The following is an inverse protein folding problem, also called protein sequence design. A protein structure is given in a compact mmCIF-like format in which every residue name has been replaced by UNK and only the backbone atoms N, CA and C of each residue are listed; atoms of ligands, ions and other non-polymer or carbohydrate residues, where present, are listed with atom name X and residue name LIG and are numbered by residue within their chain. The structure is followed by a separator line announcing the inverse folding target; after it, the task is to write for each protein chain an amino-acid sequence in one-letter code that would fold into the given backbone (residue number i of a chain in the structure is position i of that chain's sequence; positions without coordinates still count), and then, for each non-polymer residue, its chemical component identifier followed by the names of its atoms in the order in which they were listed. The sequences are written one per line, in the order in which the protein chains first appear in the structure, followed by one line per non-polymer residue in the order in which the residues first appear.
data_IF_763377884702
#
_entry.id   IF_763377884702
#
_cell.length_a   1.000
_cell.length_b   1.000
_cell.length_c   1.000
_cell.angle_alpha   90.00
_cell.angle_beta   90.00
_cell.angle_gamma   90.00
#
_symmetry.space_group_name_H-M   'P 1'
#
loop_
_entity.id
_entity.type
_entity.pdbx_description
1 polymer ?
#
# COMPACT_ATOMS: atom_id res chain seq x y z
N UNK A 1 4.34 -79.17 43.72
CA UNK A 1 4.59 -77.87 44.65
C UNK A 1 5.61 -77.53 44.32
N UNK A 2 5.42 -76.11 43.90
CA UNK A 2 6.14 -75.51 42.81
C UNK A 2 7.03 -74.01 44.35
N UNK A 3 7.79 -73.94 44.55
CA UNK A 3 8.15 -72.62 45.22
C UNK A 3 8.19 -71.69 44.60
N UNK A 4 8.16 -70.47 44.37
CA UNK A 4 7.97 -69.37 43.75
C UNK A 4 8.74 -68.42 44.39
N UNK A 5 10.21 -67.78 44.34
CA UNK A 5 11.25 -67.18 44.64
C UNK A 5 10.68 -65.87 44.09
N UNK A 6 9.89 -64.62 45.00
CA UNK A 6 10.38 -63.34 44.59
C UNK A 6 11.41 -62.61 45.16
N UNK A 7 12.26 -62.37 43.90
CA UNK A 7 13.56 -61.58 43.47
C UNK A 7 12.73 -59.93 43.44
N UNK A 8 12.97 -59.29 44.70
CA UNK A 8 12.79 -57.94 44.57
C UNK A 8 14.06 -56.86 44.22
N UNK A 9 13.51 -56.41 43.18
CA UNK A 9 14.51 -55.33 42.26
C UNK A 9 14.21 -53.96 42.85
N UNK A 10 15.49 -52.82 43.62
CA UNK A 10 15.56 -52.21 43.90
C UNK A 10 15.74 -51.38 42.42
N UNK A 11 15.08 -50.64 42.59
CA UNK A 11 14.98 -49.16 41.15
C UNK A 11 15.38 -48.30 42.17
N UNK A 12 16.53 -47.84 41.75
CA UNK A 12 17.61 -46.86 41.98
C UNK A 12 16.70 -45.49 41.13
N UNK A 13 15.71 -44.73 41.25
CA UNK A 13 15.40 -43.69 40.73
C UNK A 13 16.39 -42.68 40.53
N UNK A 14 17.15 -42.49 39.47
CA UNK A 14 18.01 -41.35 38.88
C UNK A 14 16.85 -40.21 38.68
N UNK A 15 16.59 -38.76 39.23
CA UNK A 15 16.18 -37.64 38.95
C UNK A 15 16.77 -37.14 37.65
N UNK A 16 15.98 -36.82 36.48
CA UNK A 16 16.27 -36.24 35.49
C UNK A 16 17.21 -34.67 35.85
N UNK A 17 17.88 -34.45 35.09
CA UNK A 17 18.59 -32.76 35.33
C UNK A 17 17.39 -32.06 35.35
N UNK A 18 17.14 -31.24 35.83
CA UNK A 18 16.36 -30.34 35.61
C UNK A 18 16.27 -29.29 34.21
N UNK A 19 16.01 -29.48 33.15
CA UNK A 19 15.90 -28.27 31.76
C UNK A 19 16.33 -27.11 31.84
N UNK A 20 17.32 -26.23 32.13
CA UNK A 20 17.15 -25.36 32.31
C UNK A 20 16.53 -24.45 31.52
N UNK A 21 15.16 -23.92 31.72
CA UNK A 21 14.03 -22.90 30.46
C UNK A 21 15.33 -22.01 30.02
N UNK A 22 15.22 -21.74 28.73
CA UNK A 22 15.99 -20.86 27.97
C UNK A 22 15.29 -19.41 27.95
N UNK A 23 15.67 -18.53 28.46
CA UNK A 23 14.81 -16.99 28.82
C UNK A 23 15.35 -17.45 26.75
N UNK A 24 14.16 -17.08 25.82
CA UNK A 24 14.05 -16.90 24.58
C UNK A 24 13.94 -15.42 24.66
N UNK A 25 15.52 -14.95 24.29
CA UNK A 25 15.95 -13.60 23.94
C UNK A 25 14.96 -12.73 23.07
N UNK A 26 13.80 -11.94 23.18
CA UNK A 26 13.28 -11.56 22.39
C UNK A 26 14.12 -11.03 21.28
N UNK A 27 13.38 -10.95 19.80
CA UNK A 27 14.53 -11.14 18.58
C UNK A 27 15.29 -9.20 18.67
N UNK A 28 16.42 -8.99 18.25
CA UNK A 28 16.82 -7.93 18.70
C UNK A 28 15.86 -7.03 17.70
N UNK A 29 15.13 -6.06 18.69
CA UNK A 29 14.46 -4.87 17.85
C UNK A 29 15.89 -4.21 16.75
N UNK A 30 15.14 -4.45 15.75
CA UNK A 30 15.88 -3.87 14.30
C UNK A 30 15.66 -2.08 14.72
N UNK A 31 16.40 -1.48 14.90
CA UNK A 31 16.75 -0.07 14.78
C UNK A 31 16.44 0.18 13.25
N UNK A 32 15.50 0.68 13.11
CA UNK A 32 14.97 1.22 11.83
C UNK A 32 15.56 2.42 11.92
N UNK A 33 16.10 2.52 10.44
CA UNK A 33 17.61 3.60 10.63
C UNK A 33 16.47 4.70 9.85
N UNK A 34 16.78 6.07 10.46
CA UNK A 34 15.67 6.80 10.31
C UNK A 34 15.25 7.16 8.82
N UNK A 35 14.34 7.13 8.35
CA UNK A 35 13.68 7.04 7.21
C UNK A 35 14.11 8.34 6.15
N UNK A 36 14.76 8.88 5.42
CA UNK A 36 15.67 9.56 4.74
C UNK A 36 14.66 11.01 4.31
N UNK A 37 15.13 12.60 4.39
CA UNK A 37 14.40 13.39 4.22
C UNK A 37 12.97 13.39 3.51
N UNK A 38 12.52 13.95 2.34
CA UNK A 38 11.57 14.15 1.76
C UNK A 38 12.19 14.34 0.57
N UNK A 39 12.21 14.04 -0.51
CA UNK A 39 13.31 14.44 -1.86
C UNK A 39 11.59 14.63 -2.63
N UNK A 40 11.66 15.82 -3.73
CA UNK A 40 10.79 16.00 -4.56
C UNK A 40 11.48 16.02 -5.75
N UNK A 41 11.02 15.37 -7.27
CA UNK A 41 11.75 15.57 -8.27
C UNK A 41 10.61 14.94 -9.38
N UNK A 42 10.70 15.38 -10.58
CA UNK A 42 10.11 15.27 -11.84
C UNK A 42 10.23 13.98 -12.44
N UNK A 43 9.20 13.25 -12.49
CA UNK A 43 9.10 11.99 -13.44
C UNK A 43 7.75 11.80 -14.60
N UNK A 44 8.70 11.29 -15.71
CA UNK A 44 8.06 11.02 -16.96
C UNK A 44 7.27 9.38 -17.25
N UNK A 45 5.93 8.89 -17.39
CA UNK A 45 5.91 7.82 -18.25
C UNK A 45 5.66 8.03 -19.57
N UNK A 46 4.84 6.49 -19.63
CA UNK A 46 4.40 6.36 -21.08
C UNK A 46 2.93 7.80 -20.71
N UNK A 47 2.26 7.75 -22.43
CA UNK A 47 0.47 8.16 -22.26
C UNK A 47 -0.25 7.65 -20.75
N UNK A 48 -0.78 8.86 -20.68
CA UNK A 48 -1.54 8.45 -19.55
C UNK A 48 -1.11 7.43 -18.32
N UNK A 49 -0.22 7.38 -17.97
CA UNK A 49 0.74 7.13 -17.01
C UNK A 49 -0.17 7.53 -15.46
N UNK A 50 0.14 8.59 -15.37
CA UNK A 50 -1.26 9.61 -14.21
C UNK A 50 -2.19 9.90 -14.64
N UNK A 51 -3.59 9.05 -15.35
CA UNK A 51 -4.40 9.18 -15.96
C UNK A 51 -5.00 10.18 -16.93
N UNK A 52 -5.93 9.81 -17.65
CA UNK A 52 -6.21 10.76 -18.82
C UNK A 52 -5.42 11.89 -19.24
N UNK A 53 -4.36 11.76 -19.96
CA UNK A 53 -3.43 13.06 -20.87
C UNK A 53 -2.59 13.34 -19.91
N UNK A 54 -2.01 12.55 -18.83
CA UNK A 54 -1.28 12.94 -17.99
C UNK A 54 -0.09 11.59 -17.99
N UNK A 55 1.13 12.24 -18.61
CA UNK A 55 2.35 11.63 -18.62
C UNK A 55 3.50 12.07 -17.74
N UNK A 56 3.19 13.52 -17.12
CA UNK A 56 4.59 13.49 -15.80
C UNK A 56 4.15 14.18 -14.55
N UNK A 57 5.06 13.55 -14.05
CA UNK A 57 4.27 14.29 -12.61
C UNK A 57 5.26 14.71 -11.38
N UNK A 58 5.33 15.09 -9.93
CA UNK A 58 6.17 15.39 -8.78
C UNK A 58 5.91 14.03 -8.50
N UNK A 59 7.52 13.14 -7.66
CA UNK A 59 7.59 12.04 -6.78
C UNK A 59 8.11 13.27 -5.88
N UNK A 60 6.67 12.53 -4.53
CA UNK A 60 7.22 12.96 -3.08
C UNK A 60 7.57 11.95 -2.60
N UNK A 61 8.93 11.81 -2.15
CA UNK A 61 9.04 10.35 -1.10
C UNK A 61 9.94 10.85 -0.11
N UNK A 62 9.69 9.69 0.67
CA UNK A 62 10.22 10.15 2.27
C UNK A 62 9.85 10.80 3.26
N UNK A 63 10.73 10.96 4.04
CA UNK A 63 9.97 11.50 5.38
C UNK A 63 9.69 13.18 5.85
N UNK A 64 8.66 13.34 5.62
CA UNK A 64 8.16 14.83 5.91
C UNK A 64 8.67 15.25 7.28
N UNK A 65 9.45 16.70 7.08
CA UNK A 65 10.30 17.75 8.10
C UNK A 65 10.29 19.00 7.46
N UNK A 66 10.74 19.98 8.04
CA UNK A 66 10.60 21.24 7.64
C UNK A 66 10.92 21.89 6.60
N UNK A 67 11.85 20.85 6.58
CA UNK A 67 12.29 21.37 4.89
C UNK A 67 11.47 20.58 3.78
N UNK A 68 10.44 19.64 4.52
CA UNK A 68 9.58 19.75 2.93
C UNK A 68 8.75 20.84 2.39
N UNK A 69 8.33 21.53 2.86
CA UNK A 69 7.65 22.49 2.54
C UNK A 69 8.37 23.64 1.54
N UNK A 70 9.54 23.91 1.75
CA UNK A 70 11.06 24.49 1.04
C UNK A 70 11.00 23.79 -0.47
N UNK A 71 11.06 22.31 -0.28
CA UNK A 71 11.21 21.45 -1.34
C UNK A 71 9.93 21.30 -2.29
N UNK A 72 8.38 21.23 -2.11
CA UNK A 72 7.49 21.49 -2.57
C UNK A 72 7.69 22.29 -3.41
N UNK A 73 7.32 23.81 -2.42
CA UNK A 73 7.48 25.65 -3.12
C UNK A 73 8.65 25.90 -4.34
N UNK A 74 9.46 25.00 -4.05
CA UNK A 74 10.47 24.84 -5.10
C UNK A 74 9.99 24.30 -6.16
N UNK A 75 10.24 22.85 -6.56
CA UNK A 75 8.94 22.05 -7.19
C UNK A 75 8.18 22.42 -8.34
N UNK A 76 7.29 23.19 -7.34
CA UNK A 76 6.10 23.90 -7.83
C UNK A 76 6.40 25.73 -8.50
N UNK A 77 7.23 25.78 -8.35
CA UNK A 77 7.31 27.22 -8.81
C UNK A 77 8.98 26.94 -9.99
N UNK A 78 9.19 25.66 -9.83
CA UNK A 78 10.19 25.31 -11.80
C UNK A 78 9.22 24.28 -12.66
N UNK A 79 7.73 23.84 -12.13
CA UNK A 79 6.96 23.65 -12.87
C UNK A 79 5.80 25.20 -13.61
N UNK A 80 6.31 26.14 -12.82
CA UNK A 80 5.62 27.17 -13.29
C UNK A 80 3.87 27.23 -13.53
N UNK A 81 3.48 27.14 -14.63
CA UNK A 81 2.30 27.05 -14.96
C UNK A 81 1.34 25.91 -15.43
N UNK A 82 2.57 24.83 -15.01
CA UNK A 82 2.13 23.53 -15.42
C UNK A 82 1.59 22.63 -13.90
N UNK A 83 0.07 22.42 -13.51
CA UNK A 83 -0.45 21.61 -12.59
C UNK A 83 0.13 20.21 -12.64
N UNK A 84 1.25 19.58 -12.60
CA UNK A 84 1.60 18.42 -12.94
C UNK A 84 0.91 17.95 -11.07
N UNK A 85 0.55 16.24 -10.99
CA UNK A 85 0.05 16.16 -9.86
C UNK A 85 1.25 15.55 -8.99
N UNK A 86 1.29 15.39 -7.66
CA UNK A 86 1.96 14.72 -6.66
C UNK A 86 1.94 13.84 -6.17
N UNK A 87 2.83 13.11 -6.85
CA UNK A 87 2.64 11.55 -5.54
C UNK A 87 3.48 11.26 -4.79
N UNK A 88 2.62 10.54 -3.63
CA UNK A 88 3.65 10.74 -1.96
C UNK A 88 3.42 8.69 -1.84
N UNK A 89 4.81 8.97 -1.76
CA UNK A 89 5.22 7.34 -1.20
C UNK A 89 5.84 7.80 0.56
N UNK A 90 5.55 7.90 1.45
CA UNK A 90 5.75 8.58 2.54
C UNK A 90 5.43 7.84 4.19
N UNK A 91 6.51 7.87 5.39
CA UNK A 91 5.97 6.98 6.46
C UNK A 91 5.08 8.16 7.33
N UNK A 92 5.38 9.15 7.07
CA UNK A 92 4.56 10.74 7.48
C UNK A 92 5.80 11.78 8.14
N UNK A 93 5.81 11.70 9.11
CA UNK A 93 6.81 12.91 9.61
C UNK A 93 5.97 14.35 10.44
N UNK A 94 6.61 15.02 10.31
CA UNK A 94 6.31 16.33 11.08
C UNK A 94 5.06 16.79 10.57
N UNK A 95 3.84 16.57 11.40
CA UNK A 95 2.45 16.99 10.89
C UNK A 95 2.78 18.85 10.31
N UNK A 96 2.83 19.73 11.34
CA UNK A 96 3.06 21.01 10.93
C UNK A 96 3.27 21.12 9.26
N UNK A 97 4.70 20.94 9.09
CA UNK A 97 4.92 20.45 7.72
C UNK A 97 3.91 20.31 7.00
N UNK A 98 3.63 18.92 6.88
CA UNK A 98 2.36 18.43 6.62
C UNK A 98 1.14 19.10 6.21
N UNK A 99 0.74 19.73 7.10
CA UNK A 99 -0.41 21.11 6.65
C UNK A 99 0.21 22.15 5.73
N UNK A 100 1.07 22.88 6.47
CA UNK A 100 1.35 23.70 5.58
C UNK A 100 1.84 23.21 3.86
N UNK A 101 2.48 22.11 3.62
CA UNK A 101 2.37 21.10 2.25
C UNK A 101 0.50 21.57 1.58
N UNK A 102 -0.21 20.44 1.93
CA UNK A 102 -1.41 20.61 1.83
C UNK A 102 -1.91 21.69 1.47
N UNK A 103 -2.16 22.84 1.97
CA UNK A 103 -2.05 23.96 2.31
C UNK A 103 -2.17 25.09 0.83
N UNK A 104 -0.56 24.63 0.77
CA UNK A 104 0.05 25.10 -0.72
C UNK A 104 -0.29 24.30 -1.87
N UNK A 105 -0.64 22.91 -1.74
CA UNK A 105 -1.49 22.13 -3.15
C UNK A 105 -2.73 22.90 -2.69
N UNK A 106 -3.27 22.87 -2.06
CA UNK A 106 -4.93 23.74 -2.56
C UNK A 106 -4.67 25.02 -3.01
N UNK A 107 -3.82 25.68 -2.71
CA UNK A 107 -3.80 27.00 -3.18
C UNK A 107 -3.51 27.06 -4.56
N UNK A 108 -2.32 25.85 -4.86
CA UNK A 108 -2.16 26.18 -5.99
C UNK A 108 -3.32 25.02 -7.09
N UNK A 109 -4.21 24.63 -6.64
CA UNK A 109 -5.17 23.87 -7.37
C UNK A 109 -4.37 22.53 -7.77
N UNK A 110 -3.09 21.80 -7.27
CA UNK A 110 -2.56 20.72 -7.36
C UNK A 110 -3.46 19.33 -6.90
N UNK A 111 -3.16 18.32 -8.23
CA UNK A 111 -4.03 16.99 -7.99
C UNK A 111 -2.92 16.11 -7.22
N UNK A 112 -3.32 15.61 -6.07
CA UNK A 112 -2.34 14.79 -5.63
C UNK A 112 -2.88 13.22 -5.23
N UNK A 113 -1.72 12.48 -4.83
CA UNK A 113 -2.18 10.90 -4.95
C UNK A 113 -1.11 9.87 -3.89
N UNK A 114 -1.92 8.51 -4.12
CA UNK A 114 -0.72 8.26 -3.11
C UNK A 114 -0.42 6.65 -4.37
N UNK A 115 1.23 7.45 -4.43
CA UNK A 115 1.71 6.49 -5.85
C UNK A 115 3.34 6.45 -5.12
N UNK A 116 4.08 4.97 -5.98
CA UNK A 116 5.90 5.27 -5.80
C UNK A 116 5.95 5.14 -6.76
N UNK A 117 6.81 6.32 -7.30
CA UNK A 117 7.58 6.63 -8.55
C UNK A 117 8.60 5.68 -8.62
N UNK A 118 8.55 4.54 -9.89
CA UNK A 118 9.80 3.83 -10.21
C UNK A 118 10.46 4.33 -10.92
N UNK A 119 11.90 4.95 -10.94
CA UNK A 119 12.70 5.56 -11.89
C UNK A 119 13.19 4.76 -12.80
N UNK A 120 13.31 4.48 -13.53
CA UNK A 120 13.97 3.25 -14.44
C UNK A 120 15.46 2.74 -14.26
N UNK A 121 15.86 4.21 -14.00
CA UNK A 121 17.49 4.34 -13.96
C UNK A 121 18.41 4.51 -12.57
N UNK A 122 16.85 3.52 -11.94
CA UNK A 122 17.56 3.30 -10.44
C UNK A 122 17.48 1.41 -10.15
N UNK A 123 16.86 1.31 -11.41
CA UNK A 123 16.79 -0.18 -11.33
C UNK A 123 18.12 -0.88 -11.78
N UNK A 124 18.84 -1.26 -10.62
CA UNK A 124 20.10 -1.99 -10.13
C UNK A 124 21.43 -1.10 -9.92
N UNK A 125 20.92 0.15 -9.32
CA UNK A 125 21.48 1.36 -8.57
C UNK A 125 21.81 1.10 -7.59
N UNK A 126 22.73 1.28 -6.57
CA UNK A 126 22.77 1.63 -5.63
C UNK A 126 21.81 2.58 -4.60
N UNK A 127 21.58 2.86 -3.39
CA UNK A 127 20.42 3.64 -2.48
C UNK A 127 20.76 5.04 -2.84
N UNK A 128 22.42 4.88 -2.72
CA UNK A 128 23.08 6.56 -3.14
C UNK A 128 22.99 6.69 -4.24
N UNK A 129 23.18 5.99 -5.52
CA UNK A 129 23.34 6.48 -7.08
C UNK A 129 21.81 7.31 -7.27
N UNK A 130 21.15 5.89 -6.92
CA UNK A 130 19.60 6.28 -7.23
C UNK A 130 18.81 7.87 -6.38
N UNK A 131 19.69 7.78 -4.91
CA UNK A 131 19.12 8.76 -4.50
C UNK A 131 19.74 10.55 -5.14
N UNK A 132 20.84 10.21 -6.03
CA UNK A 132 21.48 11.62 -6.26
C UNK A 132 20.67 11.53 -7.98
N UNK A 133 20.23 10.72 -8.55
CA UNK A 133 19.58 10.60 -9.72
C UNK A 133 18.32 11.77 -9.22
N UNK A 134 18.04 11.38 -8.28
CA UNK A 134 16.47 11.77 -7.78
C UNK A 134 16.48 13.27 -7.62
N UNK A 135 17.92 13.78 -7.26
CA UNK A 135 18.07 14.90 -6.75
C UNK A 135 18.81 16.09 -8.07
N UNK A 136 18.87 15.10 -9.05
CA UNK A 136 19.63 15.46 -10.29
C UNK A 136 19.09 17.07 -10.82
N UNK A 137 17.77 17.24 -10.54
CA UNK A 137 17.00 18.49 -11.12
C UNK A 137 16.17 17.79 -12.73
N UNK A 138 16.63 16.92 -13.12
CA UNK A 138 16.39 15.83 -14.78
C UNK A 138 14.55 15.56 -14.00
N UNK A 139 13.96 15.25 -15.47
CA UNK A 139 12.91 14.46 -15.36
C UNK A 139 13.30 13.06 -15.86
N UNK A 140 13.57 12.37 -14.92
CA UNK A 140 13.73 10.86 -14.98
C UNK A 140 11.88 10.44 -15.86
N UNK A 141 12.65 9.03 -16.43
CA UNK A 141 12.19 8.12 -17.16
C UNK A 141 11.78 7.29 -15.72
N UNK A 142 9.92 7.28 -15.85
CA UNK A 142 9.60 6.16 -14.63
C UNK A 142 8.26 5.45 -15.00
N UNK A 143 7.97 4.71 -13.73
CA UNK A 143 6.95 3.84 -13.45
C UNK A 143 6.18 4.72 -12.72
N UNK A 144 4.71 4.68 -12.15
CA UNK A 144 4.14 4.92 -11.30
C UNK A 144 3.22 2.84 -11.12
N UNK A 145 3.78 2.80 -9.57
CA UNK A 145 3.28 1.88 -8.72
C UNK A 145 2.36 2.61 -7.79
N UNK A 146 1.00 1.77 -7.75
CA UNK A 146 -0.23 1.73 -6.75
C UNK A 146 0.54 1.16 -5.73
N UNK A 147 0.80 0.19 -5.43
CA UNK A 147 1.71 -0.43 -3.88
C UNK A 147 2.42 1.04 -3.33
N UNK A 148 1.96 1.85 -2.64
CA UNK A 148 2.47 3.12 -2.04
C UNK A 148 1.64 2.74 -0.61
N UNK A 149 2.63 3.61 0.02
CA UNK A 149 2.01 4.03 1.34
C UNK A 149 2.28 5.76 1.66
N UNK A 150 1.02 6.16 2.59
CA UNK A 150 0.72 7.95 2.73
C UNK A 150 0.49 7.37 4.13
N UNK A 151 1.72 7.81 4.90
CA UNK A 151 1.24 7.10 6.40
C UNK A 151 1.50 8.38 7.84
N UNK A 152 0.73 8.78 8.35
CA UNK A 152 0.70 10.07 9.58
C UNK A 152 0.78 11.02 9.28
N UNK A 153 1.69 12.00 9.26
CA UNK A 153 1.44 13.32 9.08
C UNK A 153 1.37 13.35 7.33
N UNK A 154 1.86 12.47 6.37
CA UNK A 154 1.53 12.33 5.00
C UNK A 154 0.02 12.43 5.13
N UNK A 155 -0.77 11.71 5.75
CA UNK A 155 -2.40 12.35 5.32
C UNK A 155 -2.71 13.47 4.94
N UNK A 156 -2.08 14.36 5.78
CA UNK A 156 -2.43 16.22 6.69
C UNK A 156 -1.91 16.44 4.75
N UNK A 157 -0.93 16.01 4.28
CA UNK A 157 -0.36 16.45 3.18
C UNK A 157 -1.16 16.31 2.08
N UNK A 158 -1.73 15.09 1.72
CA UNK A 158 -3.28 14.61 0.77
C UNK A 158 -3.88 15.16 1.21
N UNK A 159 -4.79 15.06 1.73
CA UNK A 159 -5.85 16.01 1.71
C UNK A 159 -6.13 17.49 1.91
N UNK A 160 -4.83 18.12 1.56
CA UNK A 160 -4.95 19.22 1.30
C UNK A 160 -5.01 19.64 -0.25
N UNK A 161 -4.83 18.67 -0.94
CA UNK A 161 -5.38 18.91 -2.39
C UNK A 161 -6.60 18.92 -2.28
N UNK A 162 -7.53 19.37 -3.66
CA UNK A 162 -8.42 19.26 -3.93
C UNK A 162 -9.46 18.06 -4.25
N UNK A 163 -8.38 17.36 -5.68
CA UNK A 163 -8.30 16.34 -6.16
C UNK A 163 -7.63 15.49 -5.78
N UNK A 164 -7.88 14.11 -5.25
CA UNK A 164 -7.43 13.35 -4.43
C UNK A 164 -7.06 11.87 -5.34
N UNK A 165 -6.34 10.91 -5.40
CA UNK A 165 -6.19 9.54 -5.48
C UNK A 165 -5.61 8.83 -4.68
N UNK A 166 -6.50 7.53 -4.31
CA UNK A 166 -6.17 6.74 -3.23
C UNK A 166 -6.13 5.55 -4.24
N UNK A 167 -5.53 4.79 -5.23
CA UNK A 167 -5.82 3.66 -5.60
C UNK A 167 -5.72 2.51 -4.70
N UNK A 168 -6.75 1.41 -5.39
CA UNK A 168 -6.86 -0.03 -4.23
C UNK A 168 -5.58 -0.35 -3.77
N UNK A 169 -4.26 -0.46 -4.87
CA UNK A 169 -3.10 -1.01 -4.01
C UNK A 169 -2.38 -0.11 -3.13
N UNK A 170 -2.84 1.17 -2.78
CA UNK A 170 -2.61 1.92 -1.60
C UNK A 170 -3.24 2.03 -0.21
N UNK A 171 -2.27 2.58 0.18
CA UNK A 171 -2.84 2.45 1.64
C UNK A 171 -2.03 3.55 2.23
N UNK A 172 -3.19 4.42 3.49
CA UNK A 172 -3.17 5.05 4.23
C UNK A 172 -2.99 4.88 5.67
N UNK A 173 -2.07 5.49 6.53
CA UNK A 173 -2.08 4.98 7.93
C UNK A 173 -2.35 6.38 8.37
N UNK A 174 -2.84 6.10 9.76
CA UNK A 174 -3.35 6.89 10.67
C UNK A 174 -3.16 6.47 11.97
N UNK A 175 -2.47 7.49 13.11
CA UNK A 175 -2.25 6.96 14.50
C UNK A 175 -2.37 8.36 15.28
N UNK A 176 -2.39 8.54 16.78
CA UNK A 176 -2.43 9.40 17.16
C UNK A 176 -1.10 10.16 17.69
N UNK A 177 -1.06 11.55 17.79
CA UNK A 177 0.33 12.50 17.36
C UNK A 177 1.29 12.08 18.74
N UNK A 178 2.19 12.04 18.21
CA UNK A 178 3.69 11.96 19.08
C UNK A 178 3.55 13.22 19.56
N UNK A 179 3.88 13.99 20.78
CA UNK A 179 4.34 15.06 20.93
C UNK A 179 5.97 14.98 21.91
N UNK A 180 6.45 15.51 21.50
CA UNK A 180 8.29 15.50 22.08
C UNK A 180 7.89 17.11 22.41
N UNK A 181 8.31 16.67 24.01
CA UNK A 181 8.42 17.97 24.67
C UNK A 181 9.88 17.89 25.92
N UNK A 182 10.65 18.74 25.29
CA UNK A 182 11.97 18.67 26.49
C UNK A 182 11.69 19.47 27.72
N UNK A 183 11.59 18.38 28.35
CA UNK A 183 11.57 18.85 29.77
C UNK A 183 12.41 19.64 30.74
N UNK A 184 13.50 19.28 30.50
CA UNK A 184 14.96 19.64 31.19
C UNK A 184 14.94 21.20 31.85
N UNK A 185 14.55 22.14 30.91
CA UNK A 185 14.13 23.35 31.23
C UNK A 185 13.17 23.58 32.86
N UNK A 186 12.48 23.12 32.29
CA UNK A 186 10.72 23.23 33.34
C UNK A 186 11.34 22.06 34.38
N UNK A 187 11.91 20.86 34.64
CA UNK A 187 12.64 19.98 35.46
C UNK A 187 13.45 21.17 36.59
N UNK A 188 14.20 22.09 35.77
CA UNK A 188 15.13 22.90 36.27
C UNK A 188 14.75 24.17 37.04
N UNK A 189 13.53 24.28 36.44
CA UNK A 189 12.55 25.71 37.15
C UNK A 189 11.54 24.76 38.36
N UNK A 190 11.62 23.77 38.54
CA UNK A 190 10.68 23.56 39.48
C UNK A 190 9.44 22.84 39.62
N UNK A 191 9.09 22.90 37.90
CA UNK A 191 8.17 22.16 37.46
C UNK A 191 7.79 20.63 38.36
N UNK A 192 6.67 20.61 38.63
CA UNK A 192 6.04 19.24 39.61
C UNK A 192 5.32 18.02 37.93
N UNK A 193 5.68 16.81 38.11
CA UNK A 193 5.52 15.80 37.17
C UNK A 193 3.65 16.59 36.71
N UNK A 194 3.17 16.56 38.19
CA UNK A 194 1.40 16.92 37.52
C UNK A 194 1.51 18.11 36.75
N UNK A 195 2.18 19.21 36.82
CA UNK A 195 1.69 20.09 36.13
C UNK A 195 2.43 20.13 34.54
N UNK A 196 3.83 19.60 34.78
CA UNK A 196 4.43 18.76 32.85
C UNK A 196 2.83 17.95 32.28
N UNK A 197 2.33 17.30 33.21
CA UNK A 197 1.38 16.08 32.86
C UNK A 197 0.07 16.76 32.53
N UNK A 198 0.25 17.79 32.95
CA UNK A 198 -1.06 18.95 32.94
C UNK A 198 -0.95 19.85 31.80
N UNK A 199 -0.01 20.52 31.26
CA UNK A 199 1.00 20.71 30.01
C UNK A 199 0.39 20.10 28.65
N UNK A 200 1.06 18.92 28.72
CA UNK A 200 0.90 17.93 27.82
C UNK A 200 -0.30 17.79 27.60
N UNK A 201 -1.28 17.29 28.29
CA UNK A 201 -2.66 17.13 27.96
C UNK A 201 -3.19 18.16 27.03
N UNK A 202 -2.95 19.34 27.74
CA UNK A 202 -3.22 20.86 27.10
C UNK A 202 -3.24 20.78 25.55
N UNK A 203 -1.46 20.57 25.97
CA UNK A 203 -1.30 20.85 24.53
C UNK A 203 -1.55 19.52 23.57
N UNK A 204 -1.62 18.28 23.56
CA UNK A 204 -2.19 17.27 22.70
C UNK A 204 -3.52 17.40 22.41
N UNK A 205 -4.47 18.31 23.53
CA UNK A 205 -6.44 18.89 22.75
C UNK A 205 -6.18 20.10 22.09
N UNK A 206 -4.84 20.68 22.18
CA UNK A 206 -4.94 22.02 21.02
C UNK A 206 -4.01 21.63 20.05
N UNK A 207 -3.42 20.74 19.21
CA UNK A 207 -3.19 20.08 18.89
C UNK A 207 -4.25 19.23 17.84
N UNK A 208 -4.88 18.45 18.44
CA UNK A 208 -6.26 17.87 17.91
C UNK A 208 -7.06 18.69 17.47
N UNK A 209 -7.34 19.81 18.25
CA UNK A 209 -8.18 20.71 17.71
C UNK A 209 -8.01 21.33 16.58
N UNK A 210 -6.72 21.79 16.22
CA UNK A 210 -5.95 22.04 15.20
C UNK A 210 -6.28 21.34 14.16
N UNK A 211 -6.02 20.24 14.13
CA UNK A 211 -6.24 18.87 13.20
C UNK A 211 -7.48 18.75 12.80
N UNK A 212 -8.73 18.90 13.73
CA UNK A 212 -10.12 19.03 12.86
C UNK A 212 -10.17 19.75 12.85
N UNK A 213 -9.91 20.85 12.88
CA UNK A 213 -10.21 22.32 11.92
C UNK A 213 -9.71 22.06 10.64
N UNK A 214 -8.20 21.41 10.38
CA UNK A 214 -7.39 21.22 9.26
C UNK A 214 -8.19 20.29 8.13
N UNK A 215 -8.79 19.34 8.53
CA UNK A 215 -9.52 18.39 7.93
C UNK A 215 -10.98 19.09 7.67
N UNK A 216 -11.84 19.61 8.66
CA UNK A 216 -12.76 20.60 8.31
C UNK A 216 -12.45 21.42 6.88
N UNK A 217 -11.42 22.14 7.43
CA UNK A 217 -11.01 23.10 6.09
C UNK A 217 -10.89 22.42 4.62
N UNK A 218 -10.29 21.66 4.74
CA UNK A 218 -10.02 20.38 4.03
C UNK A 218 -11.21 19.89 2.90
N UNK A 219 -12.22 19.94 3.44
CA UNK A 219 -13.13 18.96 3.11
C UNK A 219 -13.45 17.80 3.81
N UNK A 220 -12.64 17.18 4.39
CA UNK A 220 -12.50 16.10 4.76
C UNK A 220 -13.39 15.83 6.10
N UNK A 221 -14.33 14.96 6.95
CA UNK A 221 -14.66 14.57 7.67
C UNK A 221 -13.69 14.12 8.91
N UNK A 222 -13.65 15.52 9.91
CA UNK A 222 -12.98 15.28 11.22
C UNK A 222 -13.57 14.33 12.11
N UNK A 223 -14.05 13.01 11.85
CA UNK A 223 -13.96 11.06 12.39
C UNK A 223 -12.88 10.70 11.43
N UNK A 224 -12.40 11.27 11.17
CA UNK A 224 -10.71 10.83 10.33
C UNK A 224 -10.00 10.87 11.66
N UNK A 225 -9.63 12.51 12.62
CA UNK A 225 -8.84 12.36 13.41
C UNK A 225 -9.73 11.62 14.76
N UNK A 226 -10.84 11.77 14.73
CA UNK A 226 -11.31 11.06 15.74
C UNK A 226 -10.75 9.91 15.90
N UNK A 227 -10.58 8.82 15.11
CA UNK A 227 -10.82 7.45 14.83
C UNK A 227 -8.84 7.10 14.94
N UNK A 228 -7.81 8.19 14.24
CA UNK A 228 -7.03 8.01 14.33
C UNK A 228 -6.08 8.57 16.28
N UNK A 229 -7.04 9.26 16.96
CA UNK A 229 -6.67 9.62 18.21
C UNK A 229 -7.41 7.71 19.19
N UNK A 230 -7.92 6.90 18.59
CA UNK A 230 -7.82 5.51 19.42
C UNK A 230 -6.76 4.45 19.64
N UNK A 231 -5.97 5.02 17.61
CA UNK A 231 -4.92 4.36 17.49
C UNK A 231 -3.58 5.09 18.33
N UNK A 232 -2.77 4.09 18.79
CA UNK A 232 -1.69 4.60 19.56
C UNK A 232 -0.61 4.85 18.09
N UNK A 233 0.05 5.70 19.04
CA UNK A 233 1.46 6.57 18.28
C UNK A 233 2.35 5.71 17.94
N UNK A 234 2.49 3.96 18.50
CA UNK A 234 3.37 2.93 18.09
C UNK A 234 3.12 2.24 17.36
N UNK A 235 1.52 2.37 16.92
CA UNK A 235 1.26 1.47 16.14
C UNK A 235 0.62 2.21 15.60
N UNK A 236 -0.42 1.76 14.08
CA UNK A 236 -0.79 1.86 12.73
C UNK A 236 -1.87 1.64 12.10
N UNK A 237 -2.90 2.19 12.26
CA UNK A 237 -4.51 1.68 11.63
C UNK A 237 -4.21 2.04 9.74
N UNK A 238 -4.71 1.39 9.30
CA UNK A 238 -4.73 1.43 7.50
C UNK A 238 -6.00 1.89 7.26
N UNK A 239 -6.63 2.46 6.98
CA UNK A 239 -7.78 3.00 6.37
C UNK A 239 -8.38 1.99 5.48
N UNK A 240 -9.61 1.41 5.70
CA UNK A 240 -10.42 0.13 4.53
C UNK A 240 -10.54 1.18 3.24
N UNK A 241 -10.99 0.79 2.13
CA UNK A 241 -11.67 1.57 0.78
C UNK A 241 -13.12 2.76 1.38
N UNK A 242 -13.89 1.84 2.50
CA UNK A 242 -14.75 2.39 3.07
C UNK A 242 -14.53 3.49 3.73
N UNK A 243 -13.46 3.61 4.44
CA UNK A 243 -13.49 4.81 5.60
C UNK A 243 -12.60 5.73 4.88
N UNK A 244 -11.72 5.84 3.72
CA UNK A 244 -11.57 6.42 2.90
C UNK A 244 -12.76 7.20 2.31
N UNK A 245 -13.95 6.42 1.67
CA UNK A 245 -14.86 7.23 0.96
C UNK A 245 -15.72 7.85 2.01
N UNK A 246 -15.94 7.37 3.46
CA UNK A 246 -16.85 7.46 4.15
C UNK A 246 -16.26 9.25 4.59
N UNK A 247 -14.91 9.31 5.05
CA UNK A 247 -14.24 10.57 5.54
C UNK A 247 -14.18 11.51 4.34
N UNK A 248 -14.57 10.84 3.10
CA UNK A 248 -14.35 11.94 1.75
C UNK A 248 -12.76 12.07 1.33
N UNK A 249 -12.38 11.39 1.68
CA UNK A 249 -10.65 12.21 1.60
C UNK A 249 -10.59 11.20 0.12
N UNK A 250 -11.32 10.48 -0.74
CA UNK A 250 -11.03 9.55 -1.94
C UNK A 250 -12.22 10.05 -2.42
N UNK A 251 -12.65 10.82 -3.18
CA UNK A 251 -14.37 10.88 -3.90
C UNK A 251 -14.44 10.44 -5.02
N UNK A 252 -13.10 9.91 -5.92
CA UNK A 252 -13.27 9.02 -7.07
C UNK A 252 -13.64 7.55 -7.19
N UNK A 253 -14.79 7.16 -8.21
CA UNK A 253 -14.74 5.74 -7.88
C UNK A 253 -13.44 5.29 -8.55
N UNK A 254 -12.54 5.07 -7.71
CA UNK A 254 -11.91 4.11 -8.40
C UNK A 254 -12.15 2.54 -8.16
N UNK A 255 -12.75 2.33 -9.68
CA UNK A 255 -13.25 0.63 -9.37
C UNK A 255 -12.27 -0.44 -10.00
N UNK A 256 -10.91 0.46 -10.62
CA UNK A 256 -9.67 -0.78 -10.87
C UNK A 256 -8.58 0.65 -11.55
N UNK A 257 -7.41 -0.10 -10.98
CA UNK A 257 -6.07 0.37 -11.31
C UNK A 257 -5.56 -0.04 -13.01
N UNK A 258 -4.63 0.43 -13.97
CA UNK A 258 -4.27 0.03 -14.95
C UNK A 258 -3.20 -1.23 -14.46
N UNK A 259 -3.19 -2.35 -15.08
CA UNK A 259 -1.85 -3.40 -15.01
C UNK A 259 -0.70 -2.73 -14.90
N UNK A 260 0.26 -3.01 -13.73
CA UNK A 260 1.45 -2.35 -13.39
C UNK A 260 2.43 -3.74 -13.10
N UNK A 261 3.66 -3.26 -12.89
CA UNK A 261 4.56 -4.38 -12.85
C UNK A 261 5.22 -3.91 -11.80
N UNK A 262 5.13 -5.14 -10.45
CA UNK A 262 5.37 -5.16 -9.03
C UNK A 262 6.79 -5.77 -8.89
N UNK A 263 7.89 -5.00 -8.07
CA UNK A 263 9.31 -5.50 -7.94
C UNK A 263 9.72 -5.47 -6.51
N UNK A 264 8.78 -6.29 -5.42
CA UNK A 264 9.51 -6.35 -4.02
C UNK A 264 10.91 -6.20 -3.39
N UNK A 265 11.74 -6.15 -4.83
CA UNK A 265 13.57 -6.40 -4.19
C UNK A 265 13.30 -8.00 -4.18
N UNK A 266 12.33 -8.66 -5.10
CA UNK A 266 12.92 -10.28 -4.93
C UNK A 266 13.12 -10.46 -6.33
N UNK A 267 13.74 -11.92 -7.00
CA UNK A 267 14.05 -12.16 -8.05
C UNK A 267 13.05 -11.74 -8.96
N UNK A 268 11.78 -12.00 -8.41
CA UNK A 268 10.79 -12.09 -8.65
C UNK A 268 9.51 -10.87 -9.38
N UNK A 269 9.43 -10.69 -10.74
CA UNK A 269 8.86 -9.81 -11.07
C UNK A 269 6.87 -10.40 -11.05
N UNK A 270 6.22 -9.48 -10.74
CA UNK A 270 4.86 -9.51 -11.45
C UNK A 270 4.09 -8.53 -11.98
N UNK A 271 3.36 -8.66 -12.74
CA UNK A 271 2.43 -7.75 -13.15
C UNK A 271 0.67 -7.86 -12.59
N UNK A 272 0.30 -6.74 -11.72
CA UNK A 272 -0.78 -6.67 -10.28
C UNK A 272 -1.48 -6.22 -11.37
N UNK A 273 -2.75 -5.81 -10.99
CA UNK A 273 -3.90 -5.17 -10.99
C UNK A 273 -5.05 -5.63 -10.38
N UNK A 274 -5.11 -4.08 -9.50
CA UNK A 274 -6.35 -4.07 -8.10
C UNK A 274 -7.49 -3.51 -9.14
N UNK A 275 -8.70 -4.13 -8.28
CA UNK A 275 -9.85 -3.30 -8.62
C UNK A 275 -10.41 -3.76 -7.14
N UNK A 276 -11.75 -2.98 -7.56
CA UNK A 276 -12.64 -2.57 -5.80
C UNK A 276 -14.35 -3.54 -6.55
N UNK A 277 -14.21 -4.51 -5.48
CA UNK A 277 -15.72 -5.37 -5.92
C UNK A 277 -16.69 -4.71 -4.52
N UNK A 278 -18.56 -4.53 -4.88
CA UNK A 278 -18.44 -3.96 -3.89
C UNK A 278 -19.74 -5.63 -3.66
N UNK A 279 -19.73 -5.91 -2.08
CA UNK A 279 -20.12 -7.32 -1.22
C UNK A 279 -21.85 -7.43 -1.70
N UNK A 280 -22.24 -5.90 -1.82
CA UNK A 280 -23.78 -5.63 -2.35
C UNK A 280 -24.01 -5.25 -3.00
N UNK A 281 -25.65 -4.82 -3.40
CA UNK A 281 -26.59 -3.97 -4.17
C UNK A 281 -26.13 -2.39 -3.41
N UNK A 282 -25.80 -2.23 -2.41
CA UNK A 282 -25.70 -1.26 -1.88
C UNK A 282 -24.31 -0.22 -1.84
N UNK A 283 -23.75 -0.86 -1.79
CA UNK A 283 -22.28 -0.52 -2.71
C UNK A 283 -21.08 0.00 -0.95
N UNK A 284 -21.96 0.07 0.18
CA UNK A 284 -21.63 0.13 1.01
C UNK A 284 -20.32 -0.64 1.46
N UNK A 285 -19.97 -1.83 1.76
CA UNK A 285 -19.02 -2.56 1.12
C UNK A 285 -18.44 -2.89 0.04
N UNK A 286 -17.17 -1.97 -0.11
CA UNK A 286 -16.45 -2.08 -0.89
C UNK A 286 -14.87 -2.86 -0.65
N UNK A 287 -14.79 -3.97 -1.29
CA UNK A 287 -12.98 -4.53 -0.83
C UNK A 287 -12.59 -4.66 -1.86
N UNK A 288 -11.17 -4.58 -1.85
CA UNK A 288 -10.42 -4.97 -3.03
C UNK A 288 -9.86 -6.17 -3.53
N UNK A 289 -10.28 -6.29 -4.30
CA UNK A 289 -9.72 -7.47 -5.03
C UNK A 289 -8.44 -7.22 -5.78
N UNK A 290 -7.53 -8.39 -6.30
CA UNK A 290 -6.63 -7.98 -7.81
C UNK A 290 -5.95 -9.32 -8.66
N UNK A 291 -5.70 -9.45 -9.45
CA UNK A 291 -4.92 -10.20 -10.23
C UNK A 291 -3.82 -10.11 -10.50
N UNK A 292 -2.82 -11.46 -10.43
CA UNK A 292 -1.32 -10.98 -10.17
C UNK A 292 -1.19 -11.98 -11.18
N UNK A 293 0.16 -11.77 -12.09
CA UNK A 293 0.22 -13.16 -13.18
C UNK A 293 2.00 -12.47 -13.04
N UNK A 294 2.19 -13.97 -12.49
CA UNK A 294 3.72 -14.31 -12.00
C UNK A 294 4.70 -15.41 -13.20
N UNK A 295 5.82 -15.13 -13.40
CA UNK A 295 6.54 -15.77 -14.12
C UNK A 295 7.00 -17.60 -13.70
N UNK A 296 6.45 -18.26 -14.77
CA UNK A 296 6.09 -19.84 -14.43
C UNK A 296 7.54 -20.06 -14.86
N UNK A 297 8.06 -20.08 -16.08
CA UNK A 297 9.25 -20.74 -16.83
C UNK A 297 8.98 -19.96 -18.04
N UNK A 298 10.03 -19.55 -18.94
CA UNK A 298 10.14 -18.47 -20.18
C UNK A 298 8.97 -19.00 -21.29
N UNK A 299 8.08 -19.80 -20.88
CA UNK A 299 6.84 -19.77 -22.29
C UNK A 299 5.69 -19.66 -21.26
N UNK A 300 5.88 -19.92 -19.85
CA UNK A 300 4.24 -20.34 -18.86
C UNK A 300 4.26 -19.21 -17.93
N UNK A 301 2.98 -18.31 -17.98
CA UNK A 301 3.01 -17.89 -16.37
C UNK A 301 1.61 -18.06 -15.80
N UNK A 302 2.06 -18.04 -13.92
CA UNK A 302 0.61 -18.10 -13.50
C UNK A 302 -0.29 -17.22 -13.71
N UNK A 303 -1.21 -17.33 -13.35
CA UNK A 303 -2.14 -16.34 -13.21
C UNK A 303 -2.99 -16.52 -11.60
N UNK A 304 -3.46 -15.88 -10.88
CA UNK A 304 -4.10 -15.76 -9.43
C UNK A 304 -4.90 -14.63 -9.38
N UNK A 305 -5.92 -15.03 -9.30
CA UNK A 305 -7.17 -14.07 -8.84
C UNK A 305 -7.13 -14.37 -7.30
N UNK A 306 -7.13 -12.72 -6.47
CA UNK A 306 -7.17 -13.28 -5.46
C UNK A 306 -8.40 -12.29 -4.50
N UNK A 307 -9.59 -12.60 -4.48
CA UNK A 307 -10.70 -12.28 -3.91
C UNK A 307 -11.13 -11.90 -2.25
N UNK A 308 -11.34 -11.07 -1.98
CA UNK A 308 -11.20 -10.44 -0.42
C UNK A 308 -12.44 -11.11 0.11
N UNK A 309 -12.80 -11.65 1.55
CA UNK A 309 -13.15 -12.90 2.00
C UNK A 309 -14.10 -12.33 2.31
N UNK A 310 -14.36 -11.02 2.41
CA UNK A 310 -15.63 -10.14 3.03
C UNK A 310 -17.00 -10.28 1.97
N UNK A 311 -16.43 -10.62 0.69
CA UNK A 311 -17.22 -10.97 -0.66
C UNK A 311 -17.56 -12.38 -0.97
N UNK A 312 -17.12 -13.17 0.30
CA UNK A 312 -17.98 -14.95 0.21
C UNK A 312 -19.52 -14.50 0.36
N UNK A 313 -20.04 -15.38 -0.41
CA UNK A 313 -21.84 -14.96 -0.51
C UNK A 313 -22.49 -14.87 -1.83
N UNK A 314 -21.23 -14.22 -2.80
CA UNK A 314 -21.29 -14.05 -3.62
C UNK A 314 -21.11 -14.78 -4.84
N UNK A 315 -20.93 -16.33 -4.45
CA UNK A 315 -21.35 -17.09 -5.41
C UNK A 315 -20.21 -17.73 -6.32
N UNK A 316 -18.67 -17.43 -5.80
CA UNK A 316 -17.23 -17.93 -6.55
C UNK A 316 -17.41 -19.29 -6.17
N UNK A 317 -17.46 -20.39 -6.93
CA UNK A 317 -17.75 -21.74 -7.05
C UNK A 317 -16.30 -21.81 -6.89
N UNK A 318 -15.69 -22.89 -6.78
CA UNK A 318 -14.43 -24.15 -7.10
C UNK A 318 -14.01 -23.86 -8.55
N UNK A 319 -14.43 -23.49 -9.51
CA UNK A 319 -13.60 -22.85 -10.61
C UNK A 319 -14.43 -21.24 -10.97
N UNK A 320 -13.37 -20.78 -11.64
CA UNK A 320 -13.66 -19.39 -12.33
C UNK A 320 -13.37 -19.30 -13.71
N UNK A 321 -14.08 -18.35 -14.76
CA UNK A 321 -13.71 -18.36 -16.16
C UNK A 321 -13.03 -16.68 -15.83
N UNK A 322 -11.99 -16.63 -16.32
CA UNK A 322 -11.21 -15.67 -17.03
C UNK A 322 -10.83 -15.70 -18.71
N UNK A 323 -12.01 -14.44 -19.53
CA UNK A 323 -12.12 -14.43 -21.02
C UNK A 323 -11.95 -13.31 -21.20
N UNK A 324 -11.12 -12.96 -22.59
CA UNK A 324 -11.01 -12.18 -23.35
C UNK A 324 -11.40 -12.61 -25.08
N UNK A 325 -12.77 -11.69 -25.49
CA UNK A 325 -13.01 -11.88 -26.41
C UNK A 325 -13.96 -13.66 -26.37
N UNK A 326 -12.82 -14.33 -26.93
CA UNK A 326 -13.15 -15.86 -27.58
C UNK A 326 -12.21 -16.45 -27.04
N UNK A 327 -11.46 -16.23 -26.17
CA UNK A 327 -10.16 -17.07 -25.21
C UNK A 327 -10.24 -16.74 -24.16
N UNK A 328 -10.18 -18.01 -23.62
CA UNK A 328 -10.73 -18.32 -21.81
C UNK A 328 -9.87 -18.79 -20.94
N UNK A 329 -9.49 -19.17 -19.63
CA UNK A 329 -9.14 -20.34 -19.21
C UNK A 329 -9.95 -20.25 -17.67
N UNK A 330 -9.66 -21.61 -17.12
CA UNK A 330 -10.38 -21.82 -16.15
C UNK A 330 -9.29 -21.19 -14.76
N UNK A 331 -9.63 -21.21 -13.75
CA UNK A 331 -9.16 -20.82 -12.76
C UNK A 331 -9.42 -21.69 -11.76
N UNK A 332 -9.11 -22.57 -10.98
CA UNK A 332 -9.18 -23.32 -9.80
C UNK A 332 -8.71 -22.97 -8.34
N UNK A 333 -9.89 -22.21 -7.93
CA UNK A 333 -9.80 -22.38 -6.22
C UNK A 333 -8.79 -23.19 -5.30
N UNK A 334 -7.70 -22.42 -5.22
CA UNK A 334 -6.70 -23.70 -4.39
C UNK A 334 -6.43 -23.22 -2.90
N UNK A 335 -6.88 -22.51 -2.24
CA UNK A 335 -6.45 -21.56 -0.99
C UNK A 335 -7.45 -20.65 -0.68
N UNK A 336 -6.82 -20.33 0.73
CA UNK A 336 -6.91 -18.94 1.09
C UNK A 336 -5.66 -18.19 1.37
N UNK A 337 -5.57 -16.87 1.43
CA UNK A 337 -4.33 -16.41 2.04
C UNK A 337 -4.68 -14.92 3.12
N UNK A 338 -3.58 -15.00 4.04
CA UNK A 338 -3.64 -13.97 4.84
C UNK A 338 -2.37 -13.15 4.67
N UNK A 339 -2.98 -11.74 4.07
CA UNK A 339 -1.66 -10.86 2.94
C UNK A 339 -1.56 -10.07 4.35
N UNK A 340 0.05 -9.92 4.82
CA UNK A 340 0.50 -9.17 5.49
C UNK A 340 0.85 -8.27 4.66
N UNK A 341 1.29 -8.06 3.47
CA UNK A 341 1.71 -6.91 2.31
C UNK A 341 0.87 -6.35 1.55
N UNK A 342 -0.49 -6.98 1.39
CA UNK A 342 -1.33 -6.54 0.34
C UNK A 342 -2.33 -5.27 0.67
N UNK A 343 -3.27 -4.87 -0.37
CA UNK A 343 -4.12 -3.55 0.26
C UNK A 343 -4.77 -3.07 1.35
N UNK A 344 -5.00 -4.26 2.11
CA UNK A 344 -5.14 -3.93 3.41
C UNK A 344 -4.87 -4.82 4.30
N UNK A 345 -3.87 -4.51 5.22
CA UNK A 345 -3.24 -5.00 6.14
C UNK A 345 -3.88 -6.04 6.96
N UNK A 346 -3.49 -7.45 6.86
CA UNK A 346 -4.29 -8.26 7.63
C UNK A 346 -5.55 -9.00 6.81
N UNK A 347 -5.98 -8.31 5.56
CA UNK A 347 -7.00 -8.77 4.98
C UNK A 347 -6.92 -10.18 4.46
N UNK A 348 -7.67 -11.24 4.44
CA UNK A 348 -8.29 -12.27 3.85
C UNK A 348 -8.71 -12.47 2.78
N UNK A 349 -7.82 -13.62 1.91
CA UNK A 349 -8.26 -13.77 0.50
C UNK A 349 -8.29 -14.71 -0.29
N UNK A 350 -9.41 -14.97 -0.41
CA UNK A 350 -9.67 -16.62 -1.43
C UNK A 350 -8.77 -16.74 -3.00
N UNK A 351 -8.12 -17.42 -3.39
CA UNK A 351 -7.30 -17.61 -4.18
C UNK A 351 -7.78 -18.60 -5.26
N UNK A 352 -7.92 -17.98 -6.97
CA UNK A 352 -8.08 -19.23 -7.50
C UNK A 352 -6.93 -18.97 -8.69
N UNK A 353 -6.32 -20.23 -9.29
CA UNK A 353 -4.81 -19.95 -10.02
C UNK A 353 -5.08 -21.22 -11.16
N UNK A 354 -4.75 -20.50 -12.26
CA UNK A 354 -3.97 -21.24 -13.49
C UNK A 354 -2.64 -20.90 -14.13
N UNK A 355 -2.30 -22.37 -15.11
CA UNK A 355 -1.44 -21.76 -15.61
C UNK A 355 -1.86 -21.42 -17.16
N UNK A 356 -1.30 -20.20 -17.96
CA UNK A 356 -1.26 -20.06 -19.23
C UNK A 356 0.32 -19.75 -19.85
N UNK A 357 0.05 -19.75 -21.11
CA UNK A 357 1.19 -19.16 -22.17
C UNK A 357 1.27 -17.45 -22.04
N UNK A 358 2.55 -16.96 -22.18
CA UNK A 358 2.49 -15.64 -22.92
C UNK A 358 1.89 -15.15 -23.84
N UNK A 359 1.58 -16.72 -25.48
CA UNK A 359 0.50 -15.92 -26.15
C UNK A 359 -0.42 -15.90 -25.88
N UNK A 360 -1.21 -16.13 -25.09
CA UNK A 360 -2.46 -16.37 -24.47
C UNK A 360 -2.45 -14.64 -23.70
N UNK A 361 -1.31 -14.17 -23.11
CA UNK A 361 -1.53 -12.78 -22.40
C UNK A 361 -1.27 -12.09 -23.45
N UNK A 362 -0.57 -12.29 -24.49
CA UNK A 362 -0.42 -11.49 -25.87
C UNK A 362 -2.05 -11.16 -26.41
N UNK A 363 -2.71 -12.25 -26.86
CA UNK A 363 -4.00 -12.18 -26.82
C UNK A 363 -4.97 -11.39 -26.05
N UNK A 364 -5.07 -12.03 -24.94
CA UNK A 364 -5.64 -11.19 -23.97
C UNK A 364 -5.49 -9.55 -23.89
N UNK A 365 -3.53 -9.07 -23.92
CA UNK A 365 -3.29 -8.17 -23.98
C UNK A 365 -3.91 -7.09 -25.31
N UNK A 366 -3.80 -7.91 -26.40
CA UNK A 366 -4.64 -7.25 -27.53
C UNK A 366 -6.08 -6.55 -27.49
N UNK A 367 -6.84 -7.33 -26.34
CA UNK A 367 -8.48 -6.44 -26.02
C UNK A 367 -8.73 -6.01 -25.24
N UNK A 368 -9.71 -5.01 -25.27
CA UNK A 368 -9.66 -3.68 -24.30
C UNK A 368 -10.32 -4.17 -22.69
N UNK A 369 -11.01 -5.74 -22.88
CA UNK A 369 -11.27 -6.01 -21.47
C UNK A 369 -11.07 -7.38 -21.53
N UNK A 370 -10.86 -7.51 -20.07
CA UNK A 370 -11.18 -8.81 -19.61
C UNK A 370 -12.27 -9.49 -18.68
N UNK A 371 -12.89 -10.35 -18.94
CA UNK A 371 -14.42 -10.87 -18.17
C UNK A 371 -13.72 -11.89 -17.07
N UNK A 372 -14.34 -11.65 -15.84
CA UNK A 372 -13.84 -12.76 -14.45
C UNK A 372 -15.78 -13.39 -14.39
N UNK A 373 -15.99 -14.89 -14.42
CA UNK A 373 -17.05 -14.67 -14.43
C UNK A 373 -17.24 -16.52 -13.76
N UNK A 374 -18.40 -16.45 -13.05
CA UNK A 374 -18.27 -18.17 -12.41
C UNK A 374 -18.73 -18.74 -13.60
N UNK A 375 -18.16 -20.15 -13.76
CA UNK A 375 -18.97 -20.62 -14.52
C UNK A 375 -20.65 -21.38 -14.83
N UNK A 376 -21.51 -20.87 -15.85
CA UNK A 376 -22.59 -21.33 -15.96
C UNK A 376 -23.25 -20.23 -17.07
N UNK A 377 -24.56 -20.52 -16.46
CA UNK A 377 -25.51 -20.04 -17.87
C UNK A 377 -25.39 -18.38 -18.24
N UNK A 378 -26.28 -18.08 -18.31
CA UNK A 378 -26.24 -16.19 -19.36
C UNK A 378 -26.59 -15.25 -18.05
N UNK A 379 -27.02 -15.94 -16.71
CA UNK A 379 -26.96 -14.95 -15.51
C UNK A 379 -25.58 -14.73 -15.05
N UNK A 380 -24.62 -15.94 -15.34
CA UNK A 380 -23.51 -15.96 -14.68
C UNK A 380 -22.81 -15.09 -15.58
N UNK A 381 -22.74 -15.15 -16.57
CA UNK A 381 -22.15 -13.83 -17.59
C UNK A 381 -22.92 -12.32 -16.94
N UNK A 382 -24.03 -12.21 -16.85
CA UNK A 382 -24.58 -10.72 -16.83
C UNK A 382 -23.79 -10.38 -15.15
N UNK A 383 -23.56 -11.04 -14.13
CA UNK A 383 -22.87 -10.89 -13.66
C UNK A 383 -21.04 -10.78 -13.60
N UNK A 384 -20.42 -10.99 -14.96
CA UNK A 384 -19.16 -11.25 -14.69
C UNK A 384 -18.75 -9.53 -14.48
N UNK A 385 -17.57 -9.93 -13.98
CA UNK A 385 -16.65 -8.51 -13.12
C UNK A 385 -15.84 -8.73 -14.78
N UNK A 386 -15.77 -6.71 -15.46
CA UNK A 386 -15.03 -6.58 -16.60
C UNK A 386 -13.73 -6.29 -16.01
N UNK A 387 -12.85 -5.82 -16.53
CA UNK A 387 -11.98 -5.32 -16.37
C UNK A 387 -10.96 -4.87 -17.26
N UNK A 388 -10.52 -3.19 -17.56
CA UNK A 388 -9.42 -2.99 -18.75
C UNK A 388 -8.34 -4.25 -18.53
N UNK A 389 -7.66 -3.93 -19.91
CA UNK A 389 -6.46 -4.84 -20.30
C UNK A 389 -5.58 -3.26 -20.54
N UNK A 390 -5.55 -2.33 -20.17
CA UNK A 390 -4.78 -1.28 -19.81
C UNK A 390 -3.46 -1.14 -19.23
N UNK A 391 -2.16 -1.33 -19.98
CA UNK A 391 -1.24 -1.52 -19.44
C UNK A 391 -0.56 -3.13 -19.82
N UNK A 392 -1.46 -3.72 -19.76
CA UNK A 392 -1.39 -5.55 -19.41
C UNK A 392 -0.07 -5.77 -20.97
N UNK A 393 -0.07 -5.15 -21.70
CA UNK A 393 1.15 -5.05 -23.10
C UNK A 393 2.36 -4.73 -22.71
N UNK A 394 2.44 -3.62 -21.57
CA UNK A 394 3.74 -3.09 -21.46
C UNK A 394 3.72 -4.22 -20.05
N UNK A 395 3.34 -4.45 -19.06
CA UNK A 395 3.34 -5.73 -17.87
C UNK A 395 4.25 -6.78 -18.52
N UNK A 396 3.38 -7.71 -19.44
CA UNK A 396 3.75 -8.56 -19.93
C UNK A 396 4.74 -8.52 -20.72
N UNK A 397 5.26 -7.41 -21.29
CA UNK A 397 6.56 -7.35 -21.72
C UNK A 397 7.70 -7.59 -21.05
N UNK A 398 7.56 -6.44 -19.64
CA UNK A 398 8.31 -6.78 -18.62
C UNK A 398 8.87 -7.90 -17.91
N UNK A 399 7.45 -8.65 -17.50
CA UNK A 399 7.35 -10.25 -17.54
C UNK A 399 8.03 -10.94 -17.92
N UNK A 400 8.23 -10.75 -19.71
CA UNK A 400 8.74 -12.09 -20.10
C UNK A 400 10.24 -11.41 -20.47
N UNK A 401 10.61 -10.63 -20.38
CA UNK A 401 12.39 -9.99 -20.18
C UNK A 401 12.69 -11.09 -19.42
N UNK A 402 12.64 -10.66 -17.96
CA UNK A 402 12.55 -11.47 -16.82
C UNK A 402 12.63 -12.75 -16.54
N UNK A 403 11.61 -13.18 -17.32
CA UNK A 403 11.13 -14.64 -17.27
C UNK A 403 12.50 -15.94 -17.79
N UNK A 404 13.13 -14.84 -19.31
CA UNK A 404 14.11 -15.41 -19.41
C UNK A 404 15.49 -15.40 -19.14
N UNK A 405 15.84 -14.41 -18.13
CA UNK A 405 16.85 -13.86 -17.03
C UNK A 405 17.23 -15.13 -16.49
N UNK A 406 18.64 -15.47 -16.65
CA UNK A 406 19.10 -16.31 -15.90
C UNK A 406 19.35 -15.95 -14.33
N UNK A 407 18.99 -15.95 -13.21
CA UNK A 407 19.50 -15.71 -11.78
C UNK A 407 20.92 -15.33 -11.67
N UNK A 408 21.45 -14.21 -11.90
CA UNK A 408 23.18 -13.92 -11.27
C UNK A 408 23.60 -13.98 -10.34
#
# INVERSE_FOLDING_TARGET
MLKILILAFLVFGLAPPAAGQSRDAAPPKESKKPSAPMIFYLAKGGSDSCGPGCSEWIAAEGRIDESSVQGLRAVLSHTGKQKLPVFFHSAGGVATAARAMGRLLRERAIRAGVYRTIPRDCAGATEQTCRALKQSGQVLPAALSNIASCDSACVFALIGAKVRQVPPGARLGIHSVKLIIEWGHARNAGYSERQMASYERARLAQINAQHRRYAQEMGVDPGLIDLSLQVPHTSIHYLSREEIIRFGIDRQEFQETRWDTLELGLPEVWAVKFFVEAAAKDRKDLHASFLRISCRNPRQVGITYFRHTGLDGTGAGATIRLAAGDRSVALTKFGSVVTTNAVEAGASYNTWGTLASFEFLETVAARDEIEISAPGDAEAAARALRLSTAGLSQASSALQQRCGAKPG
#
